data_IF_343546155408
#
_entry.id   IF_343546155408
#
_cell.length_a   1.000
_cell.length_b   1.000
_cell.length_c   1.000
_cell.angle_alpha   90.00
_cell.angle_beta   90.00
_cell.angle_gamma   90.00
#
_symmetry.space_group_name_H-M   'P 1'
#
loop_
_entity.id
_entity.type
_entity.pdbx_description
1 polymer ?
#
# COMPACT_ATOMS: atom_id res chain seq x y z
N UNK A 1 -10.43 67.30 3.72
CA UNK A 1 -10.82 66.19 3.42
C UNK A 1 -10.36 64.86 4.10
N UNK A 2 -10.68 64.04 4.88
CA UNK A 2 -10.96 63.51 5.76
C UNK A 2 -9.70 62.01 5.85
N UNK A 3 -8.79 61.97 6.39
CA UNK A 3 -7.89 60.82 6.49
C UNK A 3 -8.76 59.59 7.25
N UNK A 4 -8.67 58.70 6.46
CA UNK A 4 -9.41 57.09 7.39
C UNK A 4 -8.29 56.45 7.62
N UNK A 5 -8.29 56.36 8.80
CA UNK A 5 -6.66 55.18 9.25
C UNK A 5 -7.46 53.99 9.49
N UNK A 6 -6.97 52.90 8.66
CA UNK A 6 -7.69 51.28 8.93
C UNK A 6 -5.84 51.15 9.76
N UNK A 7 -6.10 50.45 10.97
CA UNK A 7 -5.89 49.87 11.73
C UNK A 7 -6.78 48.34 11.89
N UNK A 8 -5.93 47.36 12.27
CA UNK A 8 -6.63 46.15 12.81
C UNK A 8 -6.87 44.52 11.85
N UNK A 9 -5.48 44.12 11.64
CA UNK A 9 -5.37 42.84 12.00
C UNK A 9 -7.06 41.70 11.56
N UNK A 10 -7.21 41.05 10.67
CA UNK A 10 -8.15 39.75 9.96
C UNK A 10 -7.13 38.84 10.48
N UNK A 11 -6.92 38.56 11.26
CA UNK A 11 -6.71 36.85 11.84
C UNK A 11 -6.47 35.57 10.44
N UNK A 12 -5.19 35.44 10.29
CA UNK A 12 -4.69 34.12 9.76
C UNK A 12 -5.67 32.85 10.05
N UNK A 13 -6.49 32.40 9.59
CA UNK A 13 -7.38 31.47 9.80
C UNK A 13 -6.24 30.41 9.24
N UNK A 14 -5.49 29.91 10.45
CA UNK A 14 -4.84 28.64 10.04
C UNK A 14 -5.39 27.58 10.41
N UNK A 15 -5.97 26.61 9.08
CA UNK A 15 -6.21 25.39 9.25
C UNK A 15 -6.62 24.17 10.51
N UNK A 16 -6.56 24.15 11.41
CA UNK A 16 -5.97 23.18 12.44
C UNK A 16 -6.64 22.32 12.25
N UNK A 17 -5.48 21.49 11.51
CA UNK A 17 -6.48 20.09 10.70
C UNK A 17 -6.12 18.99 12.17
N UNK A 18 -7.43 18.55 12.43
CA UNK A 18 -7.94 17.70 13.98
C UNK A 18 -6.46 16.38 13.80
N UNK A 19 -5.92 16.55 15.49
CA UNK A 19 -4.93 15.11 15.54
C UNK A 19 -5.64 13.99 14.92
N UNK A 20 -6.44 13.26 14.78
CA UNK A 20 -7.25 12.72 14.39
C UNK A 20 -7.55 12.42 12.87
N UNK A 21 -7.43 13.31 12.20
CA UNK A 21 -7.40 13.60 10.47
C UNK A 21 -5.66 12.91 9.87
N UNK A 22 -4.78 14.01 11.14
CA UNK A 22 -3.06 13.19 11.21
C UNK A 22 -3.15 12.05 11.45
N UNK A 23 -3.33 11.55 12.25
CA UNK A 23 -3.01 10.04 12.76
C UNK A 23 -3.66 9.29 11.77
N UNK A 24 -4.97 9.15 11.27
CA UNK A 24 -5.36 8.38 10.30
C UNK A 24 -4.62 8.44 8.53
N UNK A 25 -4.19 9.70 8.61
CA UNK A 25 -3.22 9.70 7.43
C UNK A 25 -2.17 8.75 7.47
N UNK A 26 -0.90 8.87 8.62
CA UNK A 26 -0.27 8.62 8.73
C UNK A 26 -0.43 6.61 8.96
N UNK A 27 -1.26 6.29 9.37
CA UNK A 27 -1.81 4.71 9.07
C UNK A 27 -1.87 4.48 7.76
N UNK A 28 -2.66 5.44 6.82
CA UNK A 28 -2.97 4.48 5.25
C UNK A 28 -1.16 5.12 4.72
N UNK A 29 -1.01 5.89 5.08
CA UNK A 29 0.98 6.06 4.43
C UNK A 29 1.82 5.09 4.75
N UNK A 30 1.24 4.41 6.07
CA UNK A 30 2.34 3.43 6.46
C UNK A 30 1.53 2.08 5.64
N UNK A 31 0.29 2.03 5.53
CA UNK A 31 -0.23 0.65 4.85
C UNK A 31 0.78 1.15 3.21
N UNK A 32 0.85 2.51 2.66
CA UNK A 32 1.57 2.16 1.97
C UNK A 32 2.88 1.92 1.30
N UNK A 33 3.67 2.10 2.44
CA UNK A 33 4.89 1.86 2.32
C UNK A 33 5.42 0.57 2.86
N UNK A 34 4.60 -0.22 3.55
CA UNK A 34 4.34 -2.05 3.64
C UNK A 34 4.32 -2.74 2.78
N UNK A 35 3.29 -2.24 1.98
CA UNK A 35 2.48 -2.65 0.41
C UNK A 35 4.13 -2.85 -0.58
N UNK A 36 4.13 -1.52 -0.53
CA UNK A 36 5.69 -1.18 -1.64
C UNK A 36 6.96 -2.11 -1.18
N UNK A 37 7.30 -2.04 0.23
CA UNK A 37 8.16 -3.08 1.26
C UNK A 37 7.94 -4.42 0.18
N UNK A 38 6.80 -4.82 0.42
CA UNK A 38 5.97 -6.28 0.16
C UNK A 38 6.80 -6.22 -1.48
N UNK A 39 6.28 -5.51 -2.14
CA UNK A 39 6.49 -5.42 -3.64
C UNK A 39 7.75 -5.59 -3.98
N UNK A 40 8.59 -4.58 -3.03
CA UNK A 40 10.50 -4.85 -3.61
C UNK A 40 10.78 -6.22 -2.99
N UNK A 41 10.46 -6.74 -1.94
CA UNK A 41 11.49 -7.88 -1.39
C UNK A 41 10.52 -9.05 -2.59
N UNK A 42 9.44 -9.24 -2.85
CA UNK A 42 8.77 -10.01 -4.21
C UNK A 42 9.34 -10.16 -5.50
N UNK A 43 9.35 -8.66 -5.56
CA UNK A 43 10.56 -8.46 -6.78
C UNK A 43 12.26 -8.95 -6.93
N UNK A 44 12.37 -9.33 -5.98
CA UNK A 44 13.77 -10.23 -5.93
C UNK A 44 13.75 -11.60 -6.64
N UNK A 45 12.35 -12.55 -6.70
CA UNK A 45 11.93 -13.62 -7.01
C UNK A 45 11.16 -13.77 -7.91
N UNK A 46 10.59 -12.98 -8.48
CA UNK A 46 9.47 -12.32 -9.86
C UNK A 46 9.05 -11.40 -10.74
N UNK A 47 9.08 -11.15 -11.63
CA UNK A 47 8.50 -9.90 -12.37
C UNK A 47 7.53 -9.38 -11.86
N UNK A 48 7.16 -7.84 -12.11
CA UNK A 48 5.70 -7.63 -11.26
C UNK A 48 5.30 -6.65 -12.25
N UNK A 49 3.89 -7.16 -12.34
CA UNK A 49 2.70 -5.97 -13.31
C UNK A 49 2.30 -5.19 -12.54
N UNK A 50 2.56 -3.38 -12.50
CA UNK A 50 1.73 -3.01 -11.64
C UNK A 50 0.92 -1.74 -12.52
N UNK A 51 -0.16 -1.04 -11.67
CA UNK A 51 -1.18 -0.72 -12.65
C UNK A 51 -1.35 0.61 -12.19
N UNK A 52 -1.85 1.86 -12.71
CA UNK A 52 -2.77 3.08 -11.62
C UNK A 52 -3.75 3.22 -10.99
N UNK A 53 -3.55 3.56 -9.49
CA UNK A 53 -4.69 3.77 -9.19
C UNK A 53 -5.69 4.16 -9.38
N UNK A 54 -7.17 3.57 -9.65
CA UNK A 54 -8.24 4.79 -10.43
C UNK A 54 -8.47 5.41 -9.53
N UNK A 55 -8.29 5.54 -7.94
CA UNK A 55 -8.49 7.01 -7.40
C UNK A 55 -7.54 7.24 -6.89
N UNK A 56 -7.38 8.69 -7.05
CA UNK A 56 -6.28 9.19 -6.08
C UNK A 56 -6.81 10.06 -4.95
N UNK A 57 -6.21 10.42 -4.03
CA UNK A 57 -5.93 11.06 -3.19
C UNK A 57 -5.10 12.13 -2.80
N UNK A 58 -5.95 13.82 -2.39
CA UNK A 58 -5.30 15.20 -2.74
C UNK A 58 -3.90 14.80 -1.50
N UNK A 59 -4.91 13.79 -0.26
CA UNK A 59 -4.75 14.07 1.52
C UNK A 59 -3.43 12.99 1.70
N UNK A 60 -3.86 11.70 1.72
CA UNK A 60 -3.08 10.39 1.78
C UNK A 60 -2.20 10.10 0.05
N UNK A 61 -1.29 9.32 0.70
CA UNK A 61 -0.54 8.14 -0.68
C UNK A 61 -1.41 7.53 -1.18
N UNK A 62 -1.23 7.14 -2.32
CA UNK A 62 -1.66 6.08 -3.47
C UNK A 62 -0.83 5.16 -3.64
N UNK A 63 -0.93 4.12 -3.18
CA UNK A 63 0.21 3.12 -4.11
C UNK A 63 -0.33 2.43 -5.36
N UNK A 64 0.69 2.27 -5.98
CA UNK A 64 0.51 1.66 -7.56
C UNK A 64 -0.14 0.20 -6.96
N UNK A 65 -1.10 -0.13 -7.98
CA UNK A 65 -1.75 -1.37 -7.47
C UNK A 65 -0.86 -2.65 -8.28
N UNK A 66 -0.79 -3.60 -7.51
CA UNK A 66 0.00 -5.00 -8.37
C UNK A 66 -1.28 -5.74 -8.92
N UNK A 67 -0.96 -5.86 -9.72
CA UNK A 67 -1.96 -6.69 -11.02
C UNK A 67 -1.53 -8.10 -11.00
N UNK A 68 -0.11 -8.21 -11.84
CA UNK A 68 0.57 -9.59 -11.83
C UNK A 68 1.53 -9.89 -11.46
N UNK A 69 1.86 -11.23 -10.78
CA UNK A 69 2.95 -11.49 -9.83
C UNK A 69 3.35 -13.04 -11.21
N UNK A 70 4.51 -12.73 -12.15
CA UNK A 70 5.26 -13.67 -13.25
C UNK A 70 6.50 -14.43 -13.00
N UNK A 71 6.20 -15.56 -12.05
CA UNK A 71 6.65 -16.09 -11.33
C UNK A 71 7.67 -17.11 -12.91
N UNK A 72 8.38 -17.77 -12.99
CA UNK A 72 9.14 -19.02 -13.94
C UNK A 72 7.83 -19.94 -14.54
N UNK A 73 7.24 -20.24 -13.70
CA UNK A 73 6.13 -21.70 -13.57
C UNK A 73 4.84 -21.33 -13.82
N UNK A 74 4.44 -19.85 -13.97
CA UNK A 74 3.62 -19.14 -14.34
C UNK A 74 3.17 -17.95 -13.76
N UNK A 75 1.88 -17.36 -13.68
CA UNK A 75 1.43 -15.86 -13.43
C UNK A 75 0.44 -16.33 -12.44
N UNK A 76 0.21 -15.15 -11.66
CA UNK A 76 -0.68 -14.91 -11.02
C UNK A 76 -1.49 -13.79 -11.07
N UNK A 77 -2.40 -13.92 -11.44
CA UNK A 77 -3.64 -12.14 -11.69
C UNK A 77 -3.99 -12.02 -10.36
N UNK A 78 -3.45 -11.32 -9.19
CA UNK A 78 -3.63 -10.54 -7.85
C UNK A 78 -5.22 -10.23 -8.16
N UNK A 79 -5.21 -9.22 -9.12
CA UNK A 79 -6.20 -8.37 -9.10
C UNK A 79 -7.68 -9.31 -9.78
N UNK A 80 -7.57 -10.53 -10.36
CA UNK A 80 -8.59 -11.05 -10.66
C UNK A 80 -8.85 -12.04 -9.18
N UNK A 81 -7.96 -12.51 -8.50
CA UNK A 81 -7.71 -13.06 -7.57
C UNK A 81 -8.79 -12.63 -6.25
N UNK A 82 -8.34 -11.51 -6.14
CA UNK A 82 -9.32 -10.29 -4.98
C UNK A 82 -10.48 -10.26 -5.31
N UNK A 83 -10.62 -10.10 -6.80
CA UNK A 83 -12.00 -9.85 -7.19
C UNK A 83 -12.94 -11.47 -7.00
N UNK A 84 -12.30 -12.22 -7.50
CA UNK A 84 -13.51 -14.01 -7.38
C UNK A 84 -13.47 -13.84 -5.79
N UNK A 85 -12.79 -13.62 -4.85
CA UNK A 85 -12.83 -13.57 -3.81
C UNK A 85 -14.42 -12.64 -2.81
N UNK A 86 -13.84 -11.56 -3.18
CA UNK A 86 -14.59 -10.63 -2.46
C UNK A 86 -16.18 -10.68 -3.30
N UNK A 87 -16.28 -10.50 -4.44
CA UNK A 87 -17.87 -10.07 -5.59
C UNK A 87 -18.56 -10.90 -5.00
N UNK A 88 -18.84 -12.43 -5.01
CA UNK A 88 -19.61 -12.95 -4.08
C UNK A 88 -20.31 -12.60 -2.67
N UNK A 89 -19.30 -11.82 -1.82
CA UNK A 89 -19.61 -10.96 -0.57
C UNK A 89 -19.92 -10.14 -0.97
N UNK A 90 -20.17 -9.05 -1.77
CA UNK A 90 -19.90 -7.57 -2.09
C UNK A 90 -21.49 -7.70 -3.11
N UNK A 91 -21.94 -8.54 -3.38
CA UNK A 91 -23.15 -8.91 -3.94
C UNK A 91 -24.14 -9.10 -3.32
N UNK A 92 -23.36 -10.42 -2.11
CA UNK A 92 -24.73 -10.87 -1.14
C UNK A 92 -24.93 -9.68 -0.22
N UNK A 93 -23.81 -8.55 0.27
CA UNK A 93 -24.12 -7.63 1.18
C UNK A 93 -25.44 -6.65 0.28
N UNK A 94 -25.90 -6.42 -0.91
CA UNK A 94 -26.52 -5.68 -1.59
C UNK A 94 -27.77 -6.36 -1.46
N UNK A 95 -27.76 -7.91 -1.46
CA UNK A 95 -29.36 -8.70 -1.72
C UNK A 95 -29.69 -8.65 -0.25
N UNK A 96 -28.68 -8.81 0.87
CA UNK A 96 -29.26 -8.45 2.23
C UNK A 96 -29.88 -7.12 2.70
N UNK A 97 -29.83 -5.99 1.82
CA UNK A 97 -30.48 -4.78 2.04
C UNK A 97 -29.65 -3.52 2.51
N UNK A 98 -28.21 -3.65 2.32
CA UNK A 98 -27.33 -3.38 2.35
C UNK A 98 -27.04 -2.15 1.60
N UNK A 99 -27.29 -0.87 1.35
CA UNK A 99 -26.76 0.64 0.49
C UNK A 99 -25.89 0.13 -0.38
N UNK A 100 -26.24 -0.14 -1.91
CA UNK A 100 -25.01 -0.17 -2.54
C UNK A 100 -23.64 0.41 -2.30
N UNK A 101 -24.10 1.99 -2.05
CA UNK A 101 -22.44 2.32 -1.65
C UNK A 101 -21.87 2.10 -0.58
N UNK A 102 -22.23 1.75 0.59
CA UNK A 102 -22.23 1.42 1.75
C UNK A 102 -20.97 -0.26 1.08
N UNK A 103 -21.87 -1.17 0.56
CA UNK A 103 -21.03 -2.20 0.57
C UNK A 103 -20.07 -2.06 -0.33
N UNK A 104 -19.94 -1.33 -1.51
CA UNK A 104 -18.83 -0.91 -2.66
C UNK A 104 -17.60 -0.77 -1.99
N UNK A 105 -18.07 0.22 -0.68
CA UNK A 105 -16.92 0.98 -0.15
C UNK A 105 -15.99 0.00 1.04
N UNK A 106 -16.88 -1.10 1.61
CA UNK A 106 -16.54 -2.01 2.21
C UNK A 106 -15.94 -3.46 0.80
N UNK A 107 -16.21 -3.72 0.01
CA UNK A 107 -15.69 -4.41 -0.84
C UNK A 107 -14.54 -3.95 -1.38
N UNK A 108 -14.33 -2.50 -2.08
CA UNK A 108 -13.19 -1.56 -1.72
C UNK A 108 -12.11 -1.61 -0.89
N UNK A 109 -12.66 -1.47 0.23
CA UNK A 109 -11.54 -1.63 1.54
C UNK A 109 -11.05 -3.04 1.27
N UNK A 110 -11.96 -3.72 1.68
CA UNK A 110 -12.02 -5.35 1.34
C UNK A 110 -10.32 -5.76 0.54
N UNK A 111 -10.87 -5.10 -0.61
CA UNK A 111 -9.89 -5.76 -1.87
C UNK A 111 -8.85 -5.67 -2.15
N UNK A 112 -8.55 -4.02 -1.05
CA UNK A 112 -6.57 -3.37 -0.33
C UNK A 112 -5.92 -4.56 0.39
N UNK A 113 -6.88 -4.99 1.29
CA UNK A 113 -6.35 -5.58 2.65
C UNK A 113 -6.33 -6.93 1.60
N UNK A 114 -7.10 -7.83 1.31
CA UNK A 114 -6.69 -8.93 0.60
C UNK A 114 -5.93 -9.03 0.14
N UNK A 115 -4.90 -7.78 -1.06
CA UNK A 115 -3.59 -7.63 -1.88
C UNK A 115 -2.81 -7.70 -1.18
N UNK A 116 -2.56 -7.11 0.17
CA UNK A 116 -1.26 -6.53 1.07
C UNK A 116 -1.54 -8.36 1.54
N UNK A 117 -2.07 -8.68 2.42
CA UNK A 117 -1.87 -9.81 2.92
C UNK A 117 -1.69 -11.05 2.14
N UNK A 118 -2.16 -11.45 0.71
CA UNK A 118 -1.64 -12.02 0.02
C UNK A 118 -0.09 -11.85 -0.37
N UNK A 119 0.21 -10.38 -0.67
CA UNK A 119 1.67 -10.18 -0.71
C UNK A 119 2.26 -10.52 0.53
N UNK A 120 2.09 -10.42 2.05
CA UNK A 120 2.64 -10.79 2.46
C UNK A 120 2.85 -12.62 3.13
N UNK A 121 1.97 -13.15 2.73
CA UNK A 121 1.68 -14.32 2.40
C UNK A 121 2.99 -14.65 1.76
N UNK A 122 2.72 -14.49 0.05
CA UNK A 122 3.81 -15.01 -0.85
C UNK A 122 4.87 -14.43 -0.30
N UNK A 123 5.47 -13.74 0.54
CA UNK A 123 6.92 -12.87 0.96
C UNK A 123 6.95 -14.03 2.31
N UNK A 124 6.18 -14.67 3.14
CA UNK A 124 6.46 -15.58 3.72
C UNK A 124 6.92 -16.64 3.05
N UNK A 125 6.36 -17.28 1.93
CA UNK A 125 6.47 -18.61 1.05
C UNK A 125 7.98 -18.29 0.83
N UNK A 126 8.50 -17.22 0.30
CA UNK A 126 9.68 -17.10 0.11
C UNK A 126 11.03 -16.70 0.95
N UNK A 127 10.23 -17.21 2.19
CA UNK A 127 11.48 -17.40 3.24
C UNK A 127 11.87 -16.14 4.02
N UNK A 128 10.80 -15.38 3.76
CA UNK A 128 10.96 -13.77 4.61
C UNK A 128 10.20 -14.38 6.28
N UNK A 129 10.61 -13.67 7.13
CA UNK A 129 9.52 -13.91 8.48
C UNK A 129 9.72 -12.14 8.98
N UNK A 130 8.29 -12.21 9.81
CA UNK A 130 7.83 -10.58 10.05
C UNK A 130 7.41 -10.46 11.66
N UNK A 131 7.83 -9.80 12.39
CA UNK A 131 7.26 -9.09 13.22
C UNK A 131 6.43 -8.24 12.96
N UNK A 132 4.62 -9.43 12.56
CA UNK A 132 3.62 -8.49 12.57
C UNK A 132 2.74 -8.64 13.62
N UNK A 133 1.63 -7.77 13.39
CA UNK A 133 0.10 -7.95 13.97
C UNK A 133 -0.87 -7.39 13.09
N UNK A 134 -1.59 -8.62 13.37
CA UNK A 134 -3.32 -7.85 12.84
C UNK A 134 -3.59 -7.00 13.35
N UNK A 135 -4.19 -6.18 12.38
CA UNK A 135 -5.19 -4.84 12.95
C UNK A 135 -6.65 -5.57 13.41
N UNK A 136 -6.67 -4.73 14.68
CA UNK A 136 -8.21 -4.73 14.96
C UNK A 136 -9.19 -5.23 14.15
N UNK A 137 -9.54 -6.38 14.92
CA UNK A 137 -11.43 -7.15 13.96
C UNK A 137 -12.29 -6.68 14.24
N UNK A 138 -12.97 -6.33 12.82
CA UNK A 138 -13.94 -5.89 12.50
C UNK A 138 -15.00 -6.67 11.87
N UNK A 139 -16.45 -6.63 11.87
CA UNK A 139 -17.23 -7.46 11.68
C UNK A 139 -18.03 -7.08 10.23
N UNK A 140 -17.26 -6.13 9.51
CA UNK A 140 -17.40 -5.85 8.12
C UNK A 140 -16.49 -5.97 7.12
N UNK A 141 -14.66 -5.95 7.85
CA UNK A 141 -13.68 -5.65 7.05
C UNK A 141 -12.97 -6.94 7.39
N UNK A 142 -11.95 -7.41 6.68
CA UNK A 142 -10.92 -7.63 6.61
C UNK A 142 -9.70 -7.44 8.03
N UNK A 143 -8.98 -7.70 8.57
CA UNK A 143 -7.91 -7.25 9.20
C UNK A 143 -6.46 -7.40 8.41
N UNK A 144 -6.09 -6.62 8.24
CA UNK A 144 -4.81 -6.14 7.49
C UNK A 144 -4.01 -6.63 8.19
N UNK A 145 -2.59 -7.16 8.17
CA UNK A 145 -1.57 -7.34 8.36
C UNK A 145 -0.55 -6.47 8.58
N UNK A 146 -0.10 -6.19 9.74
CA UNK A 146 0.78 -4.87 9.86
C UNK A 146 2.38 -5.33 10.50
N UNK A 147 3.41 -5.06 9.91
CA UNK A 147 4.74 -5.26 9.92
C UNK A 147 5.79 -4.25 10.71
N UNK A 148 6.48 -4.44 11.85
CA UNK A 148 7.72 -3.69 12.38
C UNK A 148 8.85 -3.95 12.10
N UNK A 149 9.32 -5.09 11.98
CA UNK A 149 10.37 -5.84 11.28
C UNK A 149 10.29 -6.66 10.35
N UNK A 150 11.26 -7.32 9.59
CA UNK A 150 11.43 -7.79 8.89
C UNK A 150 12.58 -9.10 8.45
N UNK A 151 12.83 -9.79 8.50
CA UNK A 151 13.90 -10.76 8.08
C UNK A 151 13.95 -11.85 7.38
N UNK A 152 14.97 -12.16 6.75
CA UNK A 152 15.60 -12.92 5.81
C UNK A 152 16.68 -14.02 6.44
N UNK A 153 16.39 -15.74 6.20
CA UNK A 153 17.36 -16.15 7.10
C UNK A 153 17.95 -16.27 7.84
N UNK A 154 17.38 -15.48 8.65
CA UNK A 154 17.40 -15.09 10.29
C UNK A 154 18.23 -13.74 10.99
N UNK A 155 18.55 -12.84 9.86
CA UNK A 155 18.72 -11.63 10.05
C UNK A 155 17.87 -10.72 9.03
N UNK A 156 18.02 -9.73 10.37
CA UNK A 156 16.95 -8.56 9.96
C UNK A 156 17.62 -7.39 8.57
N UNK A 157 16.67 -7.87 8.15
CA UNK A 157 16.63 -7.14 6.44
C UNK A 157 16.42 -5.29 6.81
N UNK A 158 14.71 -5.21 7.40
CA UNK A 158 14.13 -4.11 7.69
C UNK A 158 13.86 -3.87 8.87
N UNK A 159 14.42 -2.74 9.34
CA UNK A 159 13.06 -2.09 10.76
C UNK A 159 12.07 -1.19 10.55
N UNK A 160 11.35 -0.52 11.76
CA UNK A 160 10.20 0.36 11.30
C UNK A 160 10.55 1.42 10.89
N UNK A 161 11.55 1.54 11.33
CA UNK A 161 12.22 3.20 10.47
C UNK A 161 12.53 3.21 8.68
N UNK A 162 13.56 1.86 8.35
CA UNK A 162 13.70 1.70 7.45
C UNK A 162 12.55 1.42 6.18
N UNK A 163 11.08 0.95 6.69
CA UNK A 163 9.82 0.60 6.13
C UNK A 163 9.18 2.06 5.71
N UNK A 164 9.62 2.85 6.48
CA UNK A 164 8.77 4.36 6.34
C UNK A 164 9.55 4.68 5.23
N UNK A 165 11.13 5.13 5.84
CA UNK A 165 11.66 5.83 4.71
C UNK A 165 12.07 5.15 3.25
N UNK A 166 12.51 4.10 3.32
CA UNK A 166 12.60 3.04 2.28
C UNK A 166 11.81 2.82 1.41
N UNK A 167 10.08 2.65 1.90
CA UNK A 167 8.64 2.41 1.32
C UNK A 167 8.44 3.64 1.08
N UNK A 168 8.96 4.77 1.25
CA UNK A 168 8.39 6.00 1.05
C UNK A 168 8.95 6.34 -0.67
N UNK A 169 10.34 5.72 -0.57
CA UNK A 169 11.00 5.87 -1.79
C UNK A 169 10.40 5.36 -3.00
N UNK A 170 10.54 3.96 -2.62
CA UNK A 170 9.55 2.99 -3.56
C UNK A 170 8.18 3.24 -4.13
N UNK A 171 7.71 3.47 -2.86
CA UNK A 171 6.24 4.62 -3.47
C UNK A 171 5.82 5.14 -4.29
N UNK A 172 6.69 6.13 -4.36
CA UNK A 172 7.31 7.23 -5.31
C UNK A 172 7.41 6.87 -6.31
N UNK A 173 8.48 6.12 -6.72
CA UNK A 173 8.73 5.52 -7.53
C UNK A 173 7.80 4.72 -8.34
N UNK A 174 7.46 3.75 -7.81
CA UNK A 174 6.13 3.11 -8.52
C UNK A 174 4.97 3.78 -8.80
N UNK A 175 4.62 4.92 -8.18
CA UNK A 175 3.60 5.34 -8.66
C UNK A 175 4.04 6.68 -9.76
N UNK A 176 5.22 6.86 -9.87
CA UNK A 176 5.73 7.48 -10.64
C UNK A 176 5.77 7.01 -12.21
N UNK A 177 6.11 5.65 -12.19
CA UNK A 177 6.00 4.89 -13.46
C UNK A 177 4.61 4.52 -13.82
N UNK A 178 3.81 4.71 -13.44
CA UNK A 178 2.33 4.33 -13.84
C UNK A 178 1.72 5.71 -13.35
N UNK A 179 2.34 6.64 -13.65
CA UNK A 179 1.38 8.16 -13.88
C UNK A 179 0.79 8.04 -15.18
N UNK A 180 1.17 7.99 -16.09
CA UNK A 180 0.79 8.44 -17.43
C UNK A 180 0.08 7.70 -18.04
N UNK A 181 -0.49 6.43 -17.22
CA UNK A 181 -1.70 5.37 -17.23
C UNK A 181 -1.50 4.48 -18.65
N UNK A 182 -0.98 3.43 -18.16
CA UNK A 182 -1.83 1.87 -18.85
C UNK A 182 -1.10 0.80 -17.85
N UNK A 183 0.34 0.08 -17.63
CA UNK A 183 0.64 -0.60 -16.26
C UNK A 183 1.87 -0.88 -16.76
N UNK A 184 2.70 -1.19 -16.00
CA UNK A 184 4.23 -0.80 -16.36
C UNK A 184 4.34 -2.28 -15.25
N UNK A 185 5.34 -3.13 -16.17
CA UNK A 185 5.96 -4.22 -15.63
C UNK A 185 7.63 -4.26 -15.49
N UNK A 186 7.55 -4.36 -13.98
CA UNK A 186 9.05 -4.60 -13.74
C UNK A 186 9.87 -5.76 -13.81
N UNK A 187 10.38 -5.50 -14.06
CA UNK A 187 11.70 -6.72 -14.27
C UNK A 187 12.56 -7.37 -13.17
N UNK A 188 12.36 -9.01 -12.81
CA UNK A 188 12.86 -9.50 -11.96
C UNK A 188 14.38 -8.61 -11.56
N UNK A 189 14.52 -8.14 -10.30
CA UNK A 189 15.73 -7.68 -10.05
C UNK A 189 15.48 -5.88 -10.65
N UNK A 190 14.59 -5.50 -10.47
CA UNK A 190 14.26 -4.41 -11.30
C UNK A 190 15.78 -3.13 -10.43
N UNK A 191 16.07 -2.48 -11.63
CA UNK A 191 17.39 -1.98 -11.44
C UNK A 191 17.19 -0.52 -9.93
N UNK A 192 16.41 0.14 -9.77
CA UNK A 192 15.62 0.96 -8.97
C UNK A 192 15.44 0.58 -7.62
N UNK A 193 14.58 -0.67 -8.11
CA UNK A 193 14.14 -1.49 -6.28
C UNK A 193 15.63 -2.36 -5.88
N UNK A 194 16.61 -2.47 -6.47
CA UNK A 194 17.93 -2.98 -5.91
C UNK A 194 19.04 -1.95 -5.55
N UNK A 195 19.08 -0.66 -5.82
CA UNK A 195 19.70 0.65 -5.62
C UNK A 195 19.16 0.91 -4.13
N UNK A 196 18.39 0.54 -3.58
CA UNK A 196 17.98 0.86 -2.43
C UNK A 196 19.17 0.34 -1.36
N UNK A 197 19.12 1.36 -0.35
CA UNK A 197 20.08 0.95 0.62
C UNK A 197 20.66 -0.60 1.45
N UNK A 198 19.47 -1.13 1.16
CA UNK A 198 18.79 -2.57 1.78
C UNK A 198 18.94 -3.65 1.20
N UNK A 199 19.79 -3.69 -0.18
CA UNK A 199 20.13 -4.70 -1.01
C UNK A 199 21.07 -5.58 -1.25
N UNK A 200 22.00 -5.53 0.08
CA UNK A 200 22.98 -6.64 -0.25
C UNK A 200 23.36 -7.66 0.46
N UNK A 201 21.72 -7.94 0.89
CA UNK A 201 21.16 -9.15 1.87
C UNK A 201 21.00 -10.24 0.67
N UNK A 202 20.84 -10.54 -0.64
CA UNK A 202 20.72 -11.28 -1.97
C UNK A 202 22.64 -11.89 -2.44
N UNK A 203 23.62 -10.97 -2.21
CA UNK A 203 25.15 -10.94 -2.28
C UNK A 203 25.70 -11.89 -1.89
N UNK A 204 25.31 -12.76 -0.77
CA UNK A 204 26.01 -13.39 0.01
C UNK A 204 25.50 -15.05 -0.67
N UNK A 205 25.14 -15.94 -1.53
CA UNK A 205 25.34 -16.76 -2.13
C UNK A 205 26.29 -17.69 -2.89
#
# INVERSE_FOLDING_TARGET
>A
MSICSLSSTKSDKRNKTSKYTIQKKMVKDLECYQESILVYLINNFCSITIARPRKQSTVALCCAKVKILHFKNGEIDVMNLAESRLRPTYLKEIEDGIAKPTAFRRYEKNKKIFVHNFLFDIALELGFTFDSKLSRKSEKTFSIERFERIFFKGKEVFNLQQIVTEGGIITDHLFDLVANGNSVKLGRFDEFLQTTNSAHFFQTN
#
